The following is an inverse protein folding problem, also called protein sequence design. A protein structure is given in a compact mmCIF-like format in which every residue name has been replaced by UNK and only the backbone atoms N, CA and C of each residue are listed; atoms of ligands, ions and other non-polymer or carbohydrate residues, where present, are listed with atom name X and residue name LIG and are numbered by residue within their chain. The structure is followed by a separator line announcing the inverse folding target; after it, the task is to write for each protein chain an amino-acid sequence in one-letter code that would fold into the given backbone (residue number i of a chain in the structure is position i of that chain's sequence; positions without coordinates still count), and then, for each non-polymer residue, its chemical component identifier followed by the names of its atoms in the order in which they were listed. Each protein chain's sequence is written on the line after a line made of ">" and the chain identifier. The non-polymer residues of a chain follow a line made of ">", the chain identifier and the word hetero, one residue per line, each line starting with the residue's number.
data_IF_664399422644
#
_entry.id   IF_664399422644
#
_cell.length_a   1.000
_cell.length_b   1.000
_cell.length_c   1.000
_cell.angle_alpha   90.00
_cell.angle_beta   90.00
_cell.angle_gamma   90.00
#
_symmetry.space_group_name_H-M   'P 1'
#
loop_
_entity.id
_entity.type
_entity.pdbx_description
1 polymer ?
#
# COMPACT_ATOMS: atom_id res chain seq x y z
N UNK A 1 -67.96 -66.84 20.84
CA UNK A 1 -67.54 -65.81 21.27
C UNK A 1 -65.97 -66.02 20.98
N UNK A 2 -66.14 -65.11 19.75
CA UNK A 2 -64.66 -65.23 18.90
C UNK A 2 -64.24 -63.82 18.90
N UNK A 3 -63.22 -63.16 18.84
CA UNK A 3 -62.42 -61.57 19.34
C UNK A 3 -62.44 -60.92 17.93
N UNK A 4 -62.36 -59.85 17.85
CA UNK A 4 -61.78 -59.37 16.90
C UNK A 4 -60.70 -59.10 16.81
N UNK A 5 -60.14 -58.57 15.57
CA UNK A 5 -58.45 -58.46 14.90
C UNK A 5 -58.26 -57.19 15.02
N UNK A 6 -57.35 -56.26 15.65
CA UNK A 6 -57.23 -55.03 15.40
C UNK A 6 -56.33 -54.70 14.10
N UNK A 7 -56.18 -53.94 13.51
CA UNK A 7 -55.88 -53.54 12.00
C UNK A 7 -54.63 -52.04 12.29
N UNK A 8 -53.86 -52.29 12.61
CA UNK A 8 -52.88 -51.04 12.86
C UNK A 8 -52.38 -50.57 11.37
N UNK A 9 -52.70 -49.27 11.05
CA UNK A 9 -52.69 -48.48 9.73
C UNK A 9 -51.18 -47.95 9.99
N UNK A 10 -50.53 -48.48 9.99
CA UNK A 10 -49.12 -47.62 9.57
C UNK A 10 -49.06 -46.77 8.26
N UNK A 11 -48.86 -45.73 9.04
CA UNK A 11 -49.02 -43.81 8.38
C UNK A 11 -47.83 -43.95 7.53
N UNK A 12 -47.77 -43.01 6.39
CA UNK A 12 -46.98 -43.14 4.83
C UNK A 12 -45.51 -41.75 5.45
N UNK A 13 -44.69 -42.29 5.34
CA UNK A 13 -43.29 -41.79 5.59
C UNK A 13 -43.11 -40.99 3.72
N UNK A 14 -43.51 -40.46 2.92
CA UNK A 14 -42.67 -39.28 1.93
C UNK A 14 -41.71 -38.76 2.38
N UNK A 15 -40.45 -39.05 2.06
CA UNK A 15 -39.55 -38.41 2.25
C UNK A 15 -38.68 -38.29 1.37
N UNK A 16 -38.84 -37.66 -0.17
CA UNK A 16 -38.48 -36.83 -1.33
C UNK A 16 -36.77 -37.34 -1.69
N UNK A 17 -36.74 -38.67 -2.48
CA UNK A 17 -35.71 -38.28 -3.46
C UNK A 17 -35.36 -37.46 -4.02
N UNK A 18 -34.47 -36.43 -4.09
CA UNK A 18 -33.85 -35.74 -5.58
C UNK A 18 -32.78 -34.95 -5.35
N UNK A 19 -31.72 -35.63 -5.99
CA UNK A 19 -31.11 -34.62 -6.88
C UNK A 19 -29.44 -33.95 -6.74
N UNK A 20 -28.68 -33.79 -7.27
CA UNK A 20 -27.84 -33.26 -7.66
C UNK A 20 -25.92 -32.59 -7.19
N UNK A 21 -25.35 -33.26 -8.02
CA UNK A 21 -23.97 -33.06 -8.28
C UNK A 21 -23.28 -31.76 -8.06
N UNK A 22 -23.22 -31.35 -6.86
CA UNK A 22 -22.15 -29.80 -6.76
C UNK A 22 -21.25 -29.65 -6.60
N UNK A 23 -19.93 -30.12 -7.49
CA UNK A 23 -18.73 -29.79 -7.34
C UNK A 23 -18.78 -28.55 -7.35
N UNK A 24 -18.87 -27.67 -6.34
CA UNK A 24 -18.71 -26.87 -6.01
C UNK A 24 -16.78 -26.79 -5.78
N UNK A 25 -16.29 -26.49 -7.22
CA UNK A 25 -14.96 -25.91 -7.81
C UNK A 25 -15.10 -24.30 -7.26
N UNK A 26 -14.20 -24.36 -5.72
CA UNK A 26 -13.60 -23.35 -5.12
C UNK A 26 -11.72 -23.08 -5.83
N UNK A 27 -12.59 -21.95 -6.91
CA UNK A 27 -11.50 -21.89 -7.30
C UNK A 27 -10.60 -20.79 -5.85
N UNK A 28 -9.52 -22.12 -5.12
CA UNK A 28 -8.54 -20.99 -4.60
C UNK A 28 -7.11 -20.30 -5.92
N UNK A 29 -7.70 -19.19 -6.17
CA UNK A 29 -7.07 -18.47 -6.68
C UNK A 29 -6.39 -17.38 -5.90
N UNK A 30 -5.32 -17.84 -5.13
CA UNK A 30 -4.61 -17.51 -4.03
C UNK A 30 -4.01 -15.96 -4.62
N UNK A 31 -4.54 -14.89 -4.25
CA UNK A 31 -4.27 -13.65 -4.80
C UNK A 31 -2.65 -13.85 -4.66
N UNK A 32 -1.93 -13.47 -5.52
CA UNK A 32 -0.26 -13.20 -6.03
C UNK A 32 0.01 -12.26 -4.84
N UNK A 33 0.72 -12.14 -4.12
CA UNK A 33 0.93 -11.30 -2.86
C UNK A 33 1.24 -9.97 -3.68
N UNK A 34 0.26 -8.99 -3.60
CA UNK A 34 0.06 -7.64 -4.56
C UNK A 34 1.50 -7.27 -3.75
N UNK A 35 2.49 -7.53 -4.32
CA UNK A 35 3.65 -6.53 -4.50
C UNK A 35 3.25 -4.79 -4.43
N UNK A 36 3.08 -4.07 -3.06
CA UNK A 36 2.57 -2.84 -2.82
C UNK A 36 3.96 -1.98 -2.96
N UNK A 37 4.19 -1.81 -3.91
CA UNK A 37 5.53 -0.73 -4.25
C UNK A 37 5.15 0.64 -3.49
N UNK A 38 6.15 1.28 -2.74
CA UNK A 38 5.40 2.76 -2.02
C UNK A 38 6.03 3.25 -2.70
N UNK A 39 5.40 4.36 -3.59
CA UNK A 39 5.85 5.42 -3.94
C UNK A 39 5.88 6.56 -3.15
N UNK A 40 7.05 7.37 -3.33
CA UNK A 40 7.10 8.42 -2.52
C UNK A 40 6.52 9.72 -3.38
N UNK A 41 6.38 11.04 -2.81
CA UNK A 41 5.64 12.27 -3.57
C UNK A 41 6.26 13.32 -2.51
N UNK A 42 6.56 14.23 -3.00
CA UNK A 42 7.17 15.68 -2.84
C UNK A 42 6.37 16.49 -3.34
N UNK A 43 5.77 17.67 -2.52
CA UNK A 43 5.00 18.72 -2.29
C UNK A 43 5.48 19.81 -3.12
N UNK A 44 5.14 20.97 -3.46
CA UNK A 44 5.50 22.40 -3.43
C UNK A 44 6.05 22.77 -2.40
N UNK A 45 5.67 22.47 -1.02
CA UNK A 45 5.59 22.93 0.53
C UNK A 45 6.72 22.08 1.13
N UNK A 46 7.80 21.08 0.21
CA UNK A 46 8.42 20.03 0.77
C UNK A 46 8.30 19.78 1.78
N UNK A 47 6.67 18.86 1.86
CA UNK A 47 6.28 17.88 2.22
C UNK A 47 6.49 16.05 1.34
N UNK A 48 6.66 15.38 2.34
CA UNK A 48 6.88 13.76 2.23
C UNK A 48 5.46 13.17 2.04
N UNK A 49 5.09 12.48 1.33
CA UNK A 49 3.78 11.72 1.45
C UNK A 49 3.90 10.20 0.61
N UNK A 50 3.64 9.22 1.13
CA UNK A 50 3.43 7.87 0.64
C UNK A 50 2.35 7.25 0.42
N UNK A 51 2.70 6.73 -0.67
CA UNK A 51 1.10 6.11 -1.60
C UNK A 51 1.80 4.65 -2.42
N UNK A 52 0.61 3.71 -1.93
CA UNK A 52 0.78 2.06 -2.34
C UNK A 52 0.50 2.49 -3.60
N UNK A 53 1.74 1.87 -4.54
CA UNK A 53 1.36 1.54 -6.30
C UNK A 53 0.28 0.54 -6.37
N UNK A 54 0.28 -0.37 -5.70
CA UNK A 54 -1.19 -1.91 -5.38
C UNK A 54 -2.46 -1.16 -5.06
N UNK A 55 -2.78 0.13 -3.86
CA UNK A 55 -4.14 1.08 -4.14
C UNK A 55 -3.74 2.91 -4.31
N UNK A 56 -4.21 2.81 -6.08
CA UNK A 56 -4.39 4.01 -6.05
C UNK A 56 -5.27 4.99 -4.92
N UNK A 57 -5.17 5.22 -3.44
CA UNK A 57 -6.16 6.08 -3.20
C UNK A 57 -5.01 7.37 -2.88
N UNK A 58 -6.08 8.35 -2.14
CA UNK A 58 -5.46 9.37 -2.34
C UNK A 58 -4.35 9.58 -1.26
N UNK A 59 -3.29 10.33 -1.31
CA UNK A 59 -1.90 9.98 -0.97
C UNK A 59 -2.10 9.99 0.66
N UNK A 60 -1.33 9.93 1.69
CA UNK A 60 -1.76 10.14 3.13
C UNK A 60 -1.20 11.40 3.21
N UNK A 61 -2.01 12.26 4.29
CA UNK A 61 -1.45 13.57 4.75
C UNK A 61 0.27 13.81 4.50
N UNK A 62 0.58 14.27 3.93
CA UNK A 62 2.76 14.65 3.95
C UNK A 62 2.68 15.26 5.21
N UNK A 63 3.67 14.63 5.54
CA UNK A 63 4.72 15.28 6.70
C UNK A 63 5.64 16.33 5.95
N UNK A 64 5.79 16.99 6.57
CA UNK A 64 6.91 18.53 6.09
C UNK A 64 8.16 17.98 6.39
N UNK A 65 9.25 18.03 5.35
CA UNK A 65 10.62 17.52 5.59
C UNK A 65 11.60 18.57 5.96
N UNK A 66 12.07 17.96 7.01
CA UNK A 66 13.08 18.76 8.32
C UNK A 66 14.51 18.58 7.84
N UNK A 67 15.38 19.72 8.13
CA UNK A 67 16.59 19.34 8.27
C UNK A 67 17.44 19.95 6.74
N UNK A 68 16.76 20.41 5.68
CA UNK A 68 17.15 21.14 4.50
C UNK A 68 17.55 22.61 5.09
N UNK A 69 18.70 22.89 4.43
CA UNK A 69 19.38 23.86 4.79
C UNK A 69 18.76 25.60 4.38
N UNK A 70 18.35 26.46 5.28
CA UNK A 70 17.76 27.40 5.09
C UNK A 70 17.68 28.42 3.73
N UNK A 71 16.87 28.20 3.11
CA UNK A 71 16.63 29.05 1.49
C UNK A 71 17.18 28.17 0.47
N UNK A 72 17.46 27.16 1.01
CA UNK A 72 16.99 25.70 -0.26
C UNK A 72 15.63 25.47 -0.22
N UNK A 73 15.20 24.93 -1.36
CA UNK A 73 13.70 24.41 -2.00
C UNK A 73 14.18 22.83 -2.40
N UNK A 74 13.60 21.76 -1.55
CA UNK A 74 13.70 20.75 -2.48
C UNK A 74 12.88 20.68 -3.82
N UNK A 75 13.82 20.57 -5.13
CA UNK A 75 13.28 20.42 -6.49
C UNK A 75 13.08 18.71 -6.75
N UNK A 76 13.74 17.92 -6.58
CA UNK A 76 13.71 16.56 -6.95
C UNK A 76 14.31 15.25 -5.73
N UNK A 77 13.39 14.25 -6.19
CA UNK A 77 13.45 13.40 -4.74
C UNK A 77 13.47 11.86 -6.07
N UNK A 78 14.83 10.94 -5.63
CA UNK A 78 14.94 9.40 -5.84
C UNK A 78 15.23 8.67 -5.37
N UNK A 79 13.96 7.10 -5.23
CA UNK A 79 14.46 6.16 -5.00
C UNK A 79 15.86 5.17 -5.05
N UNK A 80 16.64 5.27 -4.25
CA UNK A 80 17.73 4.14 -5.58
C UNK A 80 17.90 3.15 -4.97
N UNK A 81 17.79 2.40 -6.13
CA UNK A 81 17.44 0.46 -5.90
C UNK A 81 18.25 -0.26 -5.61
N UNK A 82 19.82 0.65 -4.80
CA UNK A 82 20.91 -0.66 -4.66
C UNK A 82 21.10 -0.05 -3.02
N UNK A 83 20.44 0.55 -2.90
CA UNK A 83 20.16 0.76 -1.00
C UNK A 83 18.54 1.03 -1.02
N UNK A 84 18.15 0.96 -1.30
CA UNK A 84 16.47 1.66 -1.21
C UNK A 84 16.46 2.74 -0.18
N UNK A 85 17.24 4.03 -0.60
CA UNK A 85 17.20 5.13 0.31
C UNK A 85 16.67 6.42 -0.65
N UNK A 86 16.49 6.94 -0.58
CA UNK A 86 15.40 8.12 -0.56
C UNK A 86 16.15 9.47 -0.70
N UNK A 87 16.66 10.17 -1.70
CA UNK A 87 17.65 10.62 -1.90
C UNK A 87 16.46 12.01 -2.64
N UNK A 88 17.08 13.28 -2.32
CA UNK A 88 16.84 14.64 -2.34
C UNK A 88 17.60 15.70 -3.07
N UNK A 89 16.65 16.57 -3.75
CA UNK A 89 18.35 17.45 -4.51
C UNK A 89 17.46 18.99 -3.79
N UNK A 90 18.16 19.64 -2.79
CA UNK A 90 17.69 21.69 -2.42
C UNK A 90 18.71 22.34 -2.93
N UNK A 91 17.93 23.61 -3.72
CA UNK A 91 18.57 24.39 -4.62
C UNK A 91 18.01 25.78 -3.39
N UNK A 92 18.95 26.55 -4.04
CA UNK A 92 19.15 27.76 -3.54
C UNK A 92 19.29 28.62 -4.78
N UNK A 93 17.92 29.05 -5.60
CA UNK A 93 18.13 29.85 -6.37
C UNK A 93 18.86 31.04 -6.19
N UNK A 94 19.13 31.64 -5.48
CA UNK A 94 19.48 32.98 -4.77
C UNK A 94 21.13 32.95 -4.75
N UNK A 95 21.99 31.94 -4.50
CA UNK A 95 23.27 31.54 -4.04
C UNK A 95 23.74 30.77 -5.45
N UNK A 96 22.82 30.30 -6.31
CA UNK A 96 23.60 29.74 -7.00
C UNK A 96 24.13 27.94 -6.65
N UNK A 97 23.19 27.74 -5.31
CA UNK A 97 23.82 26.66 -4.87
C UNK A 97 22.70 25.32 -4.88
N UNK A 98 23.40 23.79 -4.93
CA UNK A 98 22.54 22.77 -4.62
C UNK A 98 23.28 21.77 -4.09
N UNK A 99 22.52 20.90 -2.93
CA UNK A 99 22.61 19.79 -1.93
C UNK A 99 21.91 19.23 -1.94
N UNK A 100 22.25 18.17 -1.81
CA UNK A 100 22.25 16.63 -2.43
C UNK A 100 21.93 16.31 -0.56
N UNK A 101 20.22 15.61 -0.33
CA UNK A 101 20.21 15.18 0.88
C UNK A 101 19.77 13.43 0.63
N UNK A 102 19.93 13.17 2.00
CA UNK A 102 19.25 11.71 2.40
C UNK A 102 18.19 11.93 3.32
N UNK A 103 17.07 11.51 2.74
CA UNK A 103 15.94 11.66 3.68
C UNK A 103 15.38 10.41 4.55
N UNK A 104 15.43 10.50 5.77
CA UNK A 104 14.72 9.26 6.50
C UNK A 104 13.15 9.24 5.64
N UNK A 105 12.67 8.34 5.73
CA UNK A 105 10.95 8.68 5.19
C UNK A 105 10.24 8.24 5.86
N UNK A 106 10.83 7.61 7.51
CA UNK A 106 10.42 7.38 8.37
C UNK A 106 9.64 8.69 9.39
N UNK A 107 10.49 9.44 9.51
CA UNK A 107 11.20 10.84 10.38
C UNK A 107 10.97 12.21 9.17
N UNK A 108 10.80 11.79 7.91
CA UNK A 108 11.36 12.94 7.25
C UNK A 108 12.03 13.87 7.66
N UNK A 109 13.35 13.65 8.15
CA UNK A 109 14.21 14.61 7.94
C UNK A 109 15.49 14.29 7.10
N UNK A 110 15.68 15.03 6.83
CA UNK A 110 16.66 15.28 5.49
C UNK A 110 18.46 16.00 6.37
N UNK A 111 19.14 14.76 5.79
CA UNK A 111 20.81 15.22 6.34
C UNK A 111 21.15 15.16 4.73
N UNK A 112 22.29 16.54 5.07
CA UNK A 112 23.02 16.51 4.02
C UNK A 112 23.98 15.95 3.57
N UNK A 113 24.32 15.51 2.23
CA UNK A 113 25.29 14.53 1.40
C UNK A 113 26.42 15.73 1.03
N UNK A 114 27.46 15.62 1.01
CA UNK A 114 28.53 16.42 1.16
C UNK A 114 28.41 18.08 1.45
N UNK A 115 29.59 18.95 0.53
CA UNK A 115 28.99 20.45 0.12
C UNK A 115 27.84 21.17 -0.60
N UNK A 116 27.42 22.11 -0.48
CA UNK A 116 26.76 22.47 -1.33
C UNK A 116 27.45 22.72 -2.70
N UNK A 117 27.17 22.45 -3.75
CA UNK A 117 27.60 22.68 -5.25
C UNK A 117 27.26 23.68 -6.41
N UNK A 118 28.32 24.58 -6.52
CA UNK A 118 27.68 25.42 -7.86
C UNK A 118 26.02 25.27 -8.90
N UNK A 119 25.28 25.78 -8.82
CA UNK A 119 24.29 25.77 -9.88
C UNK A 119 24.99 26.40 -11.22
N UNK A 120 25.63 25.37 -12.71
CA UNK A 120 26.17 26.10 -13.45
C UNK A 120 25.30 27.12 -14.52
#
# INVERSE_FOLDING_TARGET
>A
MIAPISNRSTSPGLRRLLLATGLTSVSLFGALPSQAQTLYLLSEDSRLSTVSASAATLPSTGVAITGVTAGETLVAIDVRPQNQQLYALGVNATTDRATLYLIEPSTAFASPIGTATGLI
#
